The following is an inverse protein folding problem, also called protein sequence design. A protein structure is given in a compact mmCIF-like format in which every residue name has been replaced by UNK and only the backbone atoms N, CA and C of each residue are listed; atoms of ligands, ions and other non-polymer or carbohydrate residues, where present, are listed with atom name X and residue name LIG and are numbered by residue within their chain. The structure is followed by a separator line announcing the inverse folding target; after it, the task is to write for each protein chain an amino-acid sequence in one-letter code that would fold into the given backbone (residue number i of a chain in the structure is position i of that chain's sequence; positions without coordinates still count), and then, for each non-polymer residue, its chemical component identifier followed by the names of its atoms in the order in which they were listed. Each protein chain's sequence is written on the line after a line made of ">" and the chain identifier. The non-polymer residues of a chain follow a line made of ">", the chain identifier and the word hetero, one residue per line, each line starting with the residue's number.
data_IF_714743678340
#
_entry.id   IF_714743678340
#
_cell.length_a   1.000
_cell.length_b   1.000
_cell.length_c   1.000
_cell.angle_alpha   90.00
_cell.angle_beta   90.00
_cell.angle_gamma   90.00
#
_symmetry.space_group_name_H-M   'P 1'
#
loop_
_entity.id
_entity.type
_entity.pdbx_description
1 polymer ?
#
# COMPACT_ATOMS: atom_id res chain seq x y z
N UNK A 1 31.59 0.40 10.00
CA UNK A 1 30.58 0.30 9.43
C UNK A 1 30.15 -0.91 9.20
N UNK A 2 31.33 -1.89 8.30
CA UNK A 2 30.53 -3.62 8.07
C UNK A 2 30.00 -4.20 8.99
N UNK A 3 30.38 -4.41 10.41
CA UNK A 3 29.93 -5.14 11.95
C UNK A 3 28.55 -4.83 11.98
N UNK A 4 28.28 -3.20 12.08
CA UNK A 4 26.64 -2.94 12.11
C UNK A 4 25.51 -3.48 10.93
N UNK A 5 26.24 -3.12 9.52
CA UNK A 5 25.35 -3.79 8.73
C UNK A 5 25.31 -5.90 8.59
N UNK A 6 26.09 -6.05 9.14
CA UNK A 6 26.01 -7.50 9.55
C UNK A 6 24.99 -7.98 10.41
N UNK A 7 25.01 -6.88 11.50
CA UNK A 7 23.97 -6.93 12.48
C UNK A 7 22.98 -6.98 12.41
N UNK A 8 22.65 -5.54 11.73
CA UNK A 8 21.37 -5.98 11.01
C UNK A 8 20.68 -6.72 10.36
N UNK A 9 21.66 -7.16 9.58
CA UNK A 9 21.44 -8.49 8.63
C UNK A 9 20.18 -9.35 9.11
N UNK A 10 21.23 -10.00 10.19
CA UNK A 10 21.48 -11.10 11.22
C UNK A 10 19.73 -10.89 12.21
N UNK A 11 20.02 -9.67 12.83
CA UNK A 11 18.37 -9.35 13.51
C UNK A 11 17.05 -9.33 12.13
N UNK A 12 17.38 -8.88 11.42
CA UNK A 12 16.17 -8.81 10.15
C UNK A 12 16.09 -10.59 9.68
N UNK A 13 16.99 -11.32 9.53
CA UNK A 13 16.63 -13.03 9.05
C UNK A 13 15.64 -13.50 10.37
N UNK A 14 16.76 -13.18 11.71
CA UNK A 14 15.95 -13.64 12.51
C UNK A 14 14.45 -13.28 12.96
N UNK A 15 13.92 -12.08 12.93
CA UNK A 15 12.78 -11.69 12.72
C UNK A 15 11.93 -12.29 11.45
N UNK A 16 12.39 -12.57 10.46
CA UNK A 16 11.96 -13.16 9.34
C UNK A 16 11.28 -14.41 9.67
N UNK A 17 12.31 -15.38 10.19
CA UNK A 17 11.96 -16.37 10.48
C UNK A 17 11.28 -16.63 11.86
N UNK A 18 11.14 -15.82 12.68
CA UNK A 18 10.24 -15.59 13.88
C UNK A 18 9.08 -15.24 13.15
N UNK A 19 8.76 -14.48 12.81
CA UNK A 19 7.40 -14.05 12.46
C UNK A 19 6.83 -15.26 11.62
N UNK A 20 7.52 -15.76 10.82
CA UNK A 20 6.58 -16.80 9.40
C UNK A 20 7.14 -18.01 9.55
N UNK A 21 6.49 -19.08 9.73
CA UNK A 21 6.70 -20.48 9.60
C UNK A 21 6.75 -21.05 8.34
N UNK A 22 6.43 -20.18 7.18
CA UNK A 22 6.18 -20.67 5.36
C UNK A 22 5.73 -19.75 4.78
N UNK A 23 6.12 -19.93 3.75
CA UNK A 23 6.28 -19.36 2.56
C UNK A 23 4.70 -18.18 2.45
N UNK A 24 3.70 -19.38 2.76
CA UNK A 24 2.34 -19.44 2.79
C UNK A 24 2.13 -18.17 3.40
N UNK A 25 2.57 -17.97 4.45
CA UNK A 25 2.70 -17.07 6.29
C UNK A 25 2.65 -15.59 5.16
N UNK A 26 4.12 -15.45 4.74
CA UNK A 26 4.38 -14.28 4.50
C UNK A 26 3.44 -14.05 2.85
N UNK A 27 2.88 -14.91 2.33
CA UNK A 27 1.95 -14.52 1.07
C UNK A 27 0.70 -13.39 1.73
N UNK A 28 0.17 -14.47 2.56
CA UNK A 28 -0.98 -14.39 3.18
C UNK A 28 -0.87 -12.50 4.27
N UNK A 29 0.39 -12.75 4.59
CA UNK A 29 0.71 -11.35 5.20
C UNK A 29 0.62 -10.42 4.28
N UNK A 30 1.63 -10.73 3.24
CA UNK A 30 0.91 -9.13 2.14
C UNK A 30 0.20 -8.90 1.48
N UNK A 31 -0.96 -9.95 1.32
CA UNK A 31 -2.28 -9.83 0.45
C UNK A 31 -2.87 -9.17 1.56
N UNK A 32 -3.40 -9.68 2.80
CA UNK A 32 -4.03 -8.73 3.81
C UNK A 32 -3.34 -7.42 3.89
N UNK A 33 -2.57 -6.77 3.75
CA UNK A 33 -1.63 -5.35 3.67
C UNK A 33 -2.14 -4.78 2.50
N UNK A 34 -2.01 -5.40 1.22
CA UNK A 34 -2.48 -5.15 -0.16
C UNK A 34 -3.94 -4.63 -0.54
N UNK A 35 -4.79 -5.96 0.71
CA UNK A 35 -6.15 -5.58 0.32
C UNK A 35 -6.73 -4.90 1.18
N UNK A 36 -6.26 -3.81 2.54
CA UNK A 36 -6.35 -3.00 3.36
C UNK A 36 -5.77 -1.63 2.42
N UNK A 37 -4.84 -1.50 1.75
CA UNK A 37 -4.54 -0.26 0.89
C UNK A 37 -5.47 0.33 -0.41
N UNK A 38 -6.17 -1.22 -0.94
CA UNK A 38 -6.28 -1.42 -1.83
C UNK A 38 -7.84 -0.88 -1.51
N UNK A 39 -8.72 -1.55 -0.36
CA UNK A 39 -9.92 -1.06 0.16
C UNK A 39 -9.89 0.35 0.41
N UNK A 40 -8.54 1.39 0.89
CA UNK A 40 -8.76 2.54 1.04
C UNK A 40 -8.66 3.45 -0.62
N UNK A 41 -8.27 3.06 -1.56
CA UNK A 41 -8.17 3.50 -2.85
C UNK A 41 -9.38 3.60 -3.26
N UNK A 42 -10.01 2.03 -3.42
CA UNK A 42 -11.55 1.60 -3.58
C UNK A 42 -12.35 2.92 -2.70
N UNK A 43 -12.31 3.46 -2.05
CA UNK A 43 -13.16 4.55 -1.06
C UNK A 43 -12.56 5.33 -1.51
N UNK A 44 -11.68 6.26 -1.84
CA UNK A 44 -11.36 7.38 -2.39
C UNK A 44 -11.66 7.74 -3.50
N UNK A 45 -11.55 6.49 -4.84
CA UNK A 45 -11.98 6.49 -6.20
C UNK A 45 -13.43 7.00 -5.80
N UNK A 46 -14.26 5.82 -4.77
CA UNK A 46 -16.21 6.75 -4.67
C UNK A 46 -16.61 7.67 -4.20
N UNK A 47 -15.83 8.24 -3.33
CA UNK A 47 -15.49 9.38 -2.68
C UNK A 47 -15.24 10.65 -4.14
N UNK A 48 -14.11 10.53 -5.02
CA UNK A 48 -13.86 11.67 -6.11
C UNK A 48 -15.43 11.42 -6.58
N UNK A 49 -15.84 9.96 -7.80
CA UNK A 49 -17.01 9.73 -8.48
C UNK A 49 -18.11 10.68 -7.53
N UNK A 50 -18.64 10.43 -6.59
CA UNK A 50 -19.48 11.33 -5.50
C UNK A 50 -19.50 12.55 -5.73
N UNK A 51 -17.77 13.37 -6.02
CA UNK A 51 -17.68 14.68 -5.53
C UNK A 51 -17.56 15.59 -6.87
N UNK A 52 -17.10 14.61 -8.07
CA UNK A 52 -17.36 15.01 -9.60
C UNK A 52 -18.53 15.13 -10.02
N UNK A 53 -19.83 14.22 -9.31
CA UNK A 53 -21.18 14.87 -9.45
C UNK A 53 -21.80 15.29 -9.40
N UNK A 54 -21.46 15.81 -8.16
CA UNK A 54 -21.82 16.94 -6.96
C UNK A 54 -21.08 18.34 -7.80
N UNK A 55 -20.07 18.79 -8.47
CA UNK A 55 -19.18 19.53 -9.11
C UNK A 55 -19.96 19.92 -10.25
N UNK A 56 -20.32 18.69 -10.93
CA UNK A 56 -20.85 18.90 -12.33
C UNK A 56 -22.63 19.64 -12.40
N UNK A 57 -22.96 19.12 -11.19
CA UNK A 57 -24.14 19.24 -10.61
C UNK A 57 -24.26 21.04 -10.12
N UNK A 58 -23.45 21.22 -9.29
CA UNK A 58 -23.03 23.05 -9.13
C UNK A 58 -22.24 23.46 -10.27
N UNK A 59 -21.45 23.13 -10.82
CA UNK A 59 -21.67 24.28 -12.10
C UNK A 59 -22.58 24.20 -12.90
N UNK A 60 -23.53 23.44 -13.26
CA UNK A 60 -24.78 23.49 -14.12
C UNK A 60 -25.72 24.18 -13.83
N UNK A 61 -26.01 24.64 -12.48
CA UNK A 61 -26.72 25.72 -11.62
C UNK A 61 -26.24 26.71 -11.92
N UNK A 62 -24.79 27.32 -11.67
CA UNK A 62 -23.94 28.32 -12.25
C UNK A 62 -24.44 29.02 -13.68
N UNK A 63 -24.55 27.57 -14.53
CA UNK A 63 -24.69 28.08 -16.23
C UNK A 63 -25.85 29.01 -16.09
N UNK A 64 -26.83 27.51 -15.49
CA UNK A 64 -28.46 28.20 -15.76
C UNK A 64 -28.78 29.33 -15.40
N UNK A 65 -28.16 29.56 -13.87
CA UNK A 65 -28.29 31.21 -13.40
C UNK A 65 -28.20 32.37 -13.60
N UNK A 66 -26.81 31.93 -14.83
CA UNK A 66 -26.12 33.22 -15.58
C UNK A 66 -26.46 33.45 -16.81
N UNK A 67 -27.15 32.13 -17.48
CA UNK A 67 -27.86 32.15 -19.16
C UNK A 67 -29.58 33.11 -18.71
N UNK A 68 -29.70 32.95 -17.66
CA UNK A 68 -30.82 34.01 -17.18
C UNK A 68 -30.33 35.38 -16.72
N UNK A 69 -29.47 35.74 -17.24
CA UNK A 69 -28.83 37.21 -16.62
C UNK A 69 -28.90 37.35 -15.15
N UNK A 70 -28.36 36.37 -14.16
CA UNK A 70 -28.67 36.72 -13.05
C UNK A 70 -26.84 36.40 -12.60
N UNK A 71 -26.87 36.90 -11.29
CA UNK A 71 -25.73 36.75 -10.82
C UNK A 71 -25.96 35.31 -10.17
N UNK A 72 -24.78 34.50 -10.48
CA UNK A 72 -24.74 33.42 -9.36
C UNK A 72 -24.31 33.55 -8.29
N UNK A 73 -24.95 32.69 -6.92
CA UNK A 73 -24.72 33.14 -5.73
C UNK A 73 -23.45 32.88 -5.27
N UNK A 74 -22.65 33.21 -3.87
CA UNK A 74 -21.17 33.08 -3.74
C UNK A 74 -20.86 31.77 -2.72
N UNK A 75 -21.85 31.43 -2.55
CA UNK A 75 -22.17 30.01 -2.13
C UNK A 75 -21.81 28.71 -3.00
N UNK A 76 -22.30 29.01 -4.21
CA UNK A 76 -22.56 28.00 -4.90
C UNK A 76 -20.71 28.00 -5.75
N UNK A 77 -20.32 29.25 -5.99
CA UNK A 77 -18.80 29.66 -6.46
C UNK A 77 -17.96 28.30 -5.06
N UNK A 78 -18.33 28.80 -4.15
CA UNK A 78 -17.48 28.37 -2.96
C UNK A 78 -17.38 27.08 -2.58
N UNK A 79 -18.77 26.18 -3.27
CA UNK A 79 -19.02 24.51 -3.50
C UNK A 79 -18.24 24.11 -4.23
N UNK A 80 -18.21 24.58 -5.47
CA UNK A 80 -17.85 24.39 -6.84
C UNK A 80 -15.79 24.53 -6.67
N UNK A 81 -15.35 25.08 -5.92
CA UNK A 81 -14.10 25.31 -5.04
C UNK A 81 -13.70 24.08 -3.77
N UNK A 82 -14.38 23.73 -3.37
CA UNK A 82 -14.74 22.81 -2.11
C UNK A 82 -14.59 21.34 -2.74
N UNK A 83 -15.50 21.48 -3.79
CA UNK A 83 -15.54 20.10 -4.11
C UNK A 83 -14.15 20.00 -5.31
N UNK A 84 -13.63 20.53 -5.99
CA UNK A 84 -12.76 20.68 -6.79
C UNK A 84 -11.25 20.32 -5.67
N UNK A 85 -11.27 21.29 -4.96
CA UNK A 85 -9.85 20.83 -3.38
C UNK A 85 -10.24 19.28 -2.84
N UNK A 86 -11.04 19.09 -2.97
CA UNK A 86 -11.62 17.34 -2.22
C UNK A 86 -11.32 16.55 -3.31
N UNK A 87 -11.67 16.74 -4.53
CA UNK A 87 -11.41 15.30 -6.04
C UNK A 87 -10.01 15.59 -5.63
N UNK A 88 -8.98 17.14 -5.93
CA UNK A 88 -7.62 16.73 -6.09
C UNK A 88 -6.82 16.37 -4.51
N UNK A 89 -7.67 16.33 -3.53
CA UNK A 89 -6.96 15.59 -2.48
C UNK A 89 -6.58 14.16 -2.36
N UNK A 90 -8.03 13.88 -2.86
CA UNK A 90 -8.30 11.95 -2.68
C UNK A 90 -7.66 11.35 -4.28
N UNK A 91 -7.30 12.04 -5.34
CA UNK A 91 -6.11 12.06 -6.68
C UNK A 91 -4.60 12.03 -5.77
N UNK A 92 -5.00 12.90 -4.73
CA UNK A 92 -3.02 13.17 -4.08
C UNK A 92 -3.30 11.35 -3.27
N UNK A 93 -3.96 11.52 -2.26
CA UNK A 93 -3.99 10.26 -1.34
C UNK A 93 -3.92 9.26 -1.93
N UNK A 94 -4.65 9.24 -3.12
CA UNK A 94 -4.71 7.98 -3.82
C UNK A 94 -3.20 7.22 -4.41
N UNK A 95 -2.49 8.27 -4.79
CA UNK A 95 -0.86 8.39 -5.29
C UNK A 95 -0.05 7.95 -4.57
N UNK A 96 -0.25 8.46 -3.34
CA UNK A 96 0.62 7.75 -1.77
C UNK A 96 0.06 6.39 -1.91
N UNK A 97 -0.92 5.88 -1.62
CA UNK A 97 -1.18 5.04 -1.36
C UNK A 97 -1.45 3.71 -2.27
N UNK A 98 -1.30 4.07 -3.70
CA UNK A 98 -0.19 3.47 -4.76
C UNK A 98 0.88 3.00 -4.39
N UNK A 99 1.80 3.92 -3.97
CA UNK A 99 3.29 3.88 -4.21
C UNK A 99 3.50 3.52 -2.75
N UNK A 100 2.27 3.50 -1.45
CA UNK A 100 2.63 2.37 -0.69
C UNK A 100 2.66 0.93 -0.88
N UNK A 101 1.65 0.94 -1.85
CA UNK A 101 1.24 -0.92 -2.02
C UNK A 101 2.49 -1.21 -2.76
N UNK A 102 3.01 -0.28 -4.00
CA UNK A 102 4.22 -0.87 -4.37
C UNK A 102 5.45 -1.19 -3.70
N UNK A 103 5.96 -0.50 -2.57
CA UNK A 103 6.82 -0.75 -1.84
C UNK A 103 6.26 -1.97 -0.93
N UNK A 104 5.02 -2.29 -0.58
CA UNK A 104 4.63 -3.31 0.30
C UNK A 104 5.30 -4.66 -0.64
N UNK A 105 4.85 -4.49 -1.88
CA UNK A 105 4.93 -5.83 -2.93
C UNK A 105 7.04 -5.74 -3.17
N UNK A 106 7.29 -4.74 -3.13
CA UNK A 106 9.04 -5.13 -3.06
C UNK A 106 9.50 -5.92 -1.71
N UNK A 107 9.04 -5.13 -0.78
CA UNK A 107 9.95 -5.68 0.44
C UNK A 107 9.33 -7.13 0.50
N UNK A 108 8.04 -7.64 0.56
CA UNK A 108 7.26 -8.63 0.54
C UNK A 108 8.10 -9.63 -0.44
N UNK A 109 8.39 -9.31 -1.88
CA UNK A 109 9.35 -10.06 -2.94
C UNK A 109 11.03 -10.57 -1.77
N UNK A 110 10.71 -9.13 -1.43
CA UNK A 110 12.29 -9.18 -0.99
C UNK A 110 12.45 -10.22 -0.07
N UNK A 111 12.01 -10.77 0.75
CA UNK A 111 11.30 -11.07 2.09
C UNK A 111 10.97 -12.52 1.79
N UNK A 112 10.61 -12.97 0.87
CA UNK A 112 10.12 -14.25 0.67
C UNK A 112 10.97 -14.99 0.05
N UNK A 113 12.38 -13.96 -1.10
CA UNK A 113 13.77 -14.65 -1.15
C UNK A 113 14.20 -14.95 -0.42
N UNK A 114 14.68 -13.65 0.33
CA UNK A 114 15.42 -14.34 1.56
C UNK A 114 14.78 -15.44 2.50
N UNK A 115 13.91 -15.41 2.64
CA UNK A 115 13.05 -16.43 3.30
C UNK A 115 13.53 -17.83 3.07
N UNK A 116 13.33 -18.12 1.92
CA UNK A 116 13.94 -19.36 0.96
C UNK A 116 15.57 -19.15 1.47
N UNK A 117 16.21 -18.79 0.95
CA UNK A 117 17.41 -19.15 1.20
C UNK A 117 17.59 -19.57 2.61
N UNK A 118 17.33 -18.99 3.38
CA UNK A 118 17.71 -19.12 4.83
C UNK A 118 17.11 -20.32 5.56
N UNK A 119 16.08 -21.24 4.90
CA UNK A 119 15.02 -22.25 5.05
C UNK A 119 16.01 -23.22 4.12
N UNK A 120 16.49 -22.81 3.13
CA UNK A 120 17.36 -23.60 2.33
C UNK A 120 18.83 -23.96 3.16
N UNK A 121 19.34 -22.97 3.90
CA UNK A 121 20.59 -22.98 4.94
C UNK A 121 20.23 -24.04 6.03
N UNK A 122 19.30 -23.83 6.96
CA UNK A 122 18.70 -24.82 7.94
C UNK A 122 18.91 -25.83 7.34
N UNK A 123 17.97 -26.52 6.31
CA UNK A 123 17.98 -27.43 6.01
C UNK A 123 19.54 -28.11 5.50
N UNK A 124 20.30 -27.75 4.60
CA UNK A 124 22.10 -28.07 4.30
C UNK A 124 22.39 -28.47 6.08
N UNK A 125 22.46 -27.35 6.58
CA UNK A 125 23.14 -27.44 7.92
C UNK A 125 22.86 -28.59 8.73
N UNK A 126 21.30 -28.64 8.94
CA UNK A 126 21.10 -30.27 9.73
C UNK A 126 21.33 -31.24 9.00
N UNK A 127 21.25 -31.48 8.04
CA UNK A 127 21.95 -32.58 6.73
C UNK A 127 23.23 -32.65 7.02
N UNK A 128 24.18 -31.69 7.37
CA UNK A 128 25.69 -31.89 7.38
C UNK A 128 25.64 -32.42 9.24
N UNK A 129 24.73 -32.39 9.82
CA UNK A 129 25.00 -32.47 11.50
C UNK A 129 24.40 -33.86 11.13
N UNK A 130 23.14 -34.62 10.78
CA UNK A 130 22.48 -35.92 10.49
C UNK A 130 23.91 -36.56 10.27
N UNK A 131 24.63 -36.48 9.34
CA UNK A 131 25.79 -37.23 8.84
C UNK A 131 26.93 -37.14 9.36
N UNK A 132 27.80 -36.41 10.17
CA UNK A 132 28.32 -36.09 11.07
C UNK A 132 28.03 -37.14 12.59
N UNK A 133 26.75 -37.26 12.63
CA UNK A 133 26.04 -38.48 13.80
C UNK A 133 26.10 -39.56 12.97
N UNK A 134 25.99 -39.78 11.95
CA UNK A 134 26.34 -41.21 11.51
C UNK A 134 27.54 -41.69 11.26
N UNK A 135 28.85 -40.95 11.36
CA UNK A 135 29.84 -41.69 11.80
C UNK A 135 30.28 -41.55 13.03
N UNK A 136 30.02 -41.18 14.05
CA UNK A 136 30.95 -41.38 15.30
C UNK A 136 29.80 -42.56 15.86
#
# INVERSE_FOLDING_TARGET
>A
KKIIIARKKALRDRVLLYTFTTENDLILARDARVDAIDSQISLAKTLIKNDEIKLSNAKGRITSIVKNNRIAPQNLHQEVSSLGKQINNNYVYIGEKSTERKKIFQTFTEDLARFRELKKKQMDARQRRNKADEFD
#
